data_IF_469834279344
#
_entry.id   IF_469834279344
#
_cell.length_a   1.000
_cell.length_b   1.000
_cell.length_c   1.000
_cell.angle_alpha   90.00
_cell.angle_beta   90.00
_cell.angle_gamma   90.00
#
_symmetry.space_group_name_H-M   'P 1'
#
loop_
_entity.id
_entity.type
_entity.pdbx_description
1 polymer ?
#
# COMPACT_ATOMS: atom_id res chain seq x y z
N UNK A 1 29.20 16.89 9.04
CA UNK A 1 29.16 16.81 7.97
C UNK A 1 28.51 16.34 6.88
N UNK A 2 27.62 17.13 6.04
CA UNK A 2 26.63 16.45 5.07
C UNK A 2 27.47 16.51 3.58
N UNK A 3 28.53 15.25 4.01
CA UNK A 3 28.61 14.78 2.39
C UNK A 3 27.91 14.82 1.16
N UNK A 4 28.52 15.16 -0.07
CA UNK A 4 27.79 15.22 -1.18
C UNK A 4 27.43 13.26 -1.48
N UNK A 5 26.60 13.66 -2.14
CA UNK A 5 25.64 12.91 -2.30
C UNK A 5 26.79 11.55 -3.54
N UNK A 6 26.77 10.22 -2.69
CA UNK A 6 28.34 9.34 -3.19
C UNK A 6 29.34 9.89 -3.25
N UNK A 7 29.73 10.96 -2.33
CA UNK A 7 30.69 11.02 -2.05
C UNK A 7 31.84 9.87 -1.59
N UNK A 8 31.62 9.08 -0.58
CA UNK A 8 32.14 7.98 -0.01
C UNK A 8 32.26 6.98 -0.86
N UNK A 9 31.07 6.60 -1.41
CA UNK A 9 31.01 5.76 -2.61
C UNK A 9 32.33 5.77 -3.56
N UNK A 10 32.36 6.98 -4.46
CA UNK A 10 33.28 6.98 -5.51
C UNK A 10 34.78 7.15 -4.42
N UNK A 11 34.75 7.60 -3.57
CA UNK A 11 36.35 7.69 -2.91
C UNK A 11 36.52 6.33 -2.66
N UNK A 12 36.26 5.78 -1.67
CA UNK A 12 35.99 4.60 -1.49
C UNK A 12 36.28 2.96 -2.32
N UNK A 13 34.73 3.03 -2.73
CA UNK A 13 35.02 2.25 -4.22
C UNK A 13 35.45 2.29 -5.20
N UNK A 14 35.97 3.61 -5.56
CA UNK A 14 36.37 3.75 -6.63
C UNK A 14 35.85 3.93 -8.06
N UNK A 15 33.87 3.75 -8.13
CA UNK A 15 33.47 3.84 -8.88
C UNK A 15 32.59 4.79 -9.38
N UNK A 16 32.27 5.06 -10.72
CA UNK A 16 31.72 6.53 -10.94
C UNK A 16 30.31 6.67 -10.12
N UNK A 17 29.78 6.22 -8.85
CA UNK A 17 28.60 6.38 -8.60
C UNK A 17 28.16 7.53 -8.90
N UNK A 18 26.76 8.38 -9.31
CA UNK A 18 26.01 9.61 -9.34
C UNK A 18 24.39 9.22 -9.81
N UNK A 19 23.80 9.90 -8.78
CA UNK A 19 22.26 10.28 -9.57
C UNK A 19 22.10 10.49 -11.00
N UNK A 20 21.38 9.48 -11.42
CA UNK A 20 20.65 10.11 -12.72
C UNK A 20 21.83 9.04 -13.53
N UNK A 21 22.52 8.46 -13.06
CA UNK A 21 23.51 7.43 -14.06
C UNK A 21 22.94 6.16 -14.10
N UNK A 22 22.69 5.75 -15.79
CA UNK A 22 21.76 4.43 -16.09
C UNK A 22 23.27 3.26 -15.39
N UNK A 23 22.67 1.95 -15.45
CA UNK A 23 23.48 0.73 -14.76
C UNK A 23 22.52 -0.46 -14.88
N UNK A 24 23.52 -1.18 -15.08
CA UNK A 24 23.09 -3.10 -15.37
C UNK A 24 23.08 -3.65 -14.13
N UNK A 25 22.41 -3.84 -13.14
CA UNK A 25 22.79 -4.68 -12.28
C UNK A 25 21.48 -6.25 -12.35
N UNK A 26 22.78 -6.95 -12.39
CA UNK A 26 22.47 -8.11 -11.99
C UNK A 26 21.93 -8.70 -13.26
N UNK A 27 22.15 -8.01 -14.48
CA UNK A 27 21.89 -8.04 -15.52
C UNK A 27 20.06 -7.45 -15.85
N UNK A 28 19.67 -6.79 -14.96
CA UNK A 28 18.51 -5.96 -15.03
C UNK A 28 18.64 -4.29 -15.08
N UNK A 29 18.48 -3.71 -16.29
CA UNK A 29 18.51 -2.28 -16.33
C UNK A 29 18.55 -1.30 -15.61
N UNK A 30 18.76 -0.09 -15.20
CA UNK A 30 18.13 0.55 -14.16
C UNK A 30 18.97 2.27 -13.94
N UNK A 31 18.39 3.05 -13.01
CA UNK A 31 18.85 4.43 -12.84
C UNK A 31 19.16 4.18 -11.25
N UNK A 32 20.19 5.16 -10.86
CA UNK A 32 20.79 5.57 -9.92
C UNK A 32 19.74 6.76 -9.05
N UNK A 33 19.23 6.38 -8.24
CA UNK A 33 18.27 7.31 -7.49
C UNK A 33 18.65 8.11 -6.43
N UNK A 34 19.05 7.09 -5.52
CA UNK A 34 19.26 7.57 -3.66
C UNK A 34 20.87 7.67 -3.78
N UNK A 35 20.85 7.80 -2.44
CA UNK A 35 22.54 7.44 -1.93
C UNK A 35 21.95 6.72 -0.27
N UNK A 36 22.63 5.40 -0.39
CA UNK A 36 22.64 5.12 0.82
C UNK A 36 23.73 4.37 1.49
N UNK A 37 24.70 5.68 1.61
CA UNK A 37 26.06 5.65 2.48
C UNK A 37 26.97 3.99 1.49
N UNK A 38 26.90 3.35 2.25
CA UNK A 38 27.68 1.64 1.60
C UNK A 38 27.00 1.50 0.65
N UNK A 39 25.81 1.68 0.00
CA UNK A 39 25.05 1.34 -0.99
C UNK A 39 24.50 2.42 -2.03
N UNK A 40 24.39 1.79 -3.24
CA UNK A 40 23.69 2.38 -4.22
C UNK A 40 22.32 2.41 -4.08
N UNK A 41 21.58 3.43 -4.35
CA UNK A 41 19.79 2.90 -4.41
C UNK A 41 19.66 3.36 -5.91
N UNK A 42 19.34 1.57 -6.46
CA UNK A 42 19.07 1.82 -7.71
C UNK A 42 17.32 1.31 -8.15
N UNK A 43 16.68 2.13 -8.88
CA UNK A 43 15.60 2.34 -9.45
C UNK A 43 15.45 1.32 -10.81
N UNK A 44 15.18 0.04 -10.95
CA UNK A 44 15.03 -1.05 -12.20
C UNK A 44 13.98 -0.09 -12.48
N UNK A 45 14.03 -0.40 -14.27
CA UNK A 45 13.13 0.14 -15.35
C UNK A 45 11.93 -0.51 -15.05
N UNK A 46 12.16 -2.34 -14.81
CA UNK A 46 11.09 -3.31 -14.35
C UNK A 46 10.08 -3.18 -13.57
N UNK A 47 10.47 -2.16 -12.25
CA UNK A 47 9.90 -1.92 -10.89
C UNK A 47 8.74 -1.28 -11.12
N UNK A 48 7.48 -2.30 -10.82
CA UNK A 48 6.16 -1.71 -10.61
C UNK A 48 6.22 -0.33 -10.02
N UNK A 49 6.76 -0.77 -8.54
CA UNK A 49 6.63 0.29 -7.48
C UNK A 49 7.64 1.08 -7.61
N UNK A 50 8.52 1.22 -8.85
CA UNK A 50 9.63 2.28 -8.46
C UNK A 50 10.49 3.26 -7.54
N UNK A 51 11.11 1.46 -6.57
CA UNK A 51 11.33 2.07 -5.61
C UNK A 51 12.93 1.99 -5.67
N UNK A 52 13.52 2.49 -5.21
CA UNK A 52 15.26 2.11 -5.09
C UNK A 52 15.47 0.96 -4.47
N UNK A 53 15.87 -0.19 -5.24
CA UNK A 53 16.63 -1.22 -4.15
C UNK A 53 17.94 -0.63 -3.86
N UNK A 54 18.35 -1.33 -2.68
CA UNK A 54 19.88 -0.98 -2.19
C UNK A 54 21.39 -2.10 -2.98
N UNK A 55 21.55 -1.96 -3.80
CA UNK A 55 22.90 -2.19 -4.48
C UNK A 55 24.35 -2.21 -4.10
N UNK A 56 25.26 -3.13 -3.68
CA UNK A 56 26.81 -2.45 -3.56
C UNK A 56 26.88 -2.00 -4.77
N UNK A 57 28.19 -1.11 -4.54
CA UNK A 57 28.40 -0.59 -5.50
C UNK A 57 29.33 -1.25 -6.32
N UNK A 58 30.17 -2.59 -6.17
CA UNK A 58 30.93 -3.12 -7.52
C UNK A 58 30.55 -4.44 -7.20
N UNK A 59 29.20 -4.84 -6.70
CA UNK A 59 28.71 -6.50 -7.13
C UNK A 59 27.98 -6.79 -8.41
N UNK A 60 28.05 -7.01 -9.14
CA UNK A 60 27.16 -7.17 -10.82
C UNK A 60 26.42 -6.02 -10.81
N UNK A 61 27.17 -4.67 -10.88
CA UNK A 61 26.94 -3.73 -11.21
C UNK A 61 27.72 -3.29 -12.57
N UNK A 62 27.47 -2.69 -13.48
CA UNK A 62 27.25 -2.42 -14.58
C UNK A 62 27.50 -0.80 -15.03
N UNK A 63 28.24 0.34 -14.88
CA UNK A 63 28.15 1.51 -15.10
C UNK A 63 28.10 2.28 -16.30
N UNK A 64 27.12 2.58 -16.95
CA UNK A 64 26.56 3.07 -18.14
C UNK A 64 27.07 4.58 -18.20
N UNK A 65 26.38 5.28 -19.16
CA UNK A 65 26.24 6.77 -19.53
C UNK A 65 25.17 7.92 -18.51
N UNK A 66 24.32 8.81 -18.31
CA UNK A 66 23.88 9.64 -17.85
C UNK A 66 22.30 9.36 -18.66
N UNK A 67 21.39 8.75 -17.57
CA UNK A 67 19.88 9.09 -18.48
C UNK A 67 19.47 10.20 -18.71
N UNK A 68 18.92 10.59 -19.80
CA UNK A 68 18.34 11.59 -20.47
C UNK A 68 17.37 12.17 -19.55
N UNK A 69 16.35 11.63 -18.31
CA UNK A 69 15.37 11.81 -17.65
C UNK A 69 15.90 10.81 -16.49
N UNK A 70 15.17 11.15 -15.31
CA UNK A 70 15.08 10.73 -13.68
C UNK A 70 13.69 9.77 -14.12
N UNK A 71 13.67 8.50 -13.91
CA UNK A 71 12.40 7.64 -13.31
C UNK A 71 11.39 8.86 -12.68
N UNK A 72 10.37 8.79 -12.75
CA UNK A 72 9.39 8.83 -11.55
C UNK A 72 8.99 8.66 -10.49
N UNK A 73 9.42 9.54 -9.54
CA UNK A 73 9.25 8.96 -8.01
C UNK A 73 8.14 8.47 -7.85
N UNK A 74 8.16 7.16 -7.13
CA UNK A 74 7.26 6.42 -6.75
C UNK A 74 5.79 6.95 -5.99
N UNK A 75 4.87 6.71 -5.92
CA UNK A 75 3.49 7.72 -4.75
C UNK A 75 3.55 6.81 -4.11
N UNK A 76 3.83 7.24 -3.00
CA UNK A 76 3.82 6.65 -1.80
C UNK A 76 2.17 6.04 -1.78
N UNK A 77 1.75 5.24 -1.21
CA UNK A 77 0.26 4.50 -1.10
C UNK A 77 -0.19 4.42 0.41
N UNK A 78 -1.78 4.35 0.59
CA UNK A 78 -2.33 4.57 1.84
C UNK A 78 -1.82 3.14 2.48
N UNK A 79 -1.16 2.02 1.70
CA UNK A 79 -0.87 0.39 1.85
C UNK A 79 0.43 0.61 2.39
N UNK A 80 1.57 1.24 1.92
CA UNK A 80 2.90 1.96 2.10
C UNK A 80 3.01 2.88 3.47
N UNK A 81 2.34 3.25 3.92
CA UNK A 81 1.72 4.41 4.99
C UNK A 81 2.02 3.49 5.85
N UNK A 82 0.56 2.49 6.10
CA UNK A 82 0.00 1.43 6.85
C UNK A 82 1.69 0.84 7.81
N UNK A 83 2.05 0.35 6.22
CA UNK A 83 3.45 -0.35 7.05
C UNK A 83 4.78 -0.06 7.52
N UNK A 84 4.77 1.40 7.32
CA UNK A 84 5.81 2.14 7.23
C UNK A 84 5.41 2.21 9.27
N UNK A 85 4.39 2.42 9.59
CA UNK A 85 4.15 3.16 10.50
C UNK A 85 3.36 1.58 12.00
N UNK A 86 4.02 2.19 12.97
CA UNK A 86 3.27 1.26 14.34
C UNK A 86 1.72 1.53 14.51
N UNK A 87 0.88 0.68 13.66
CA UNK A 87 -0.36 0.84 13.94
C UNK A 87 -1.41 -0.10 15.04
N UNK A 88 -1.96 -0.01 15.89
CA UNK A 88 -2.38 -0.57 17.03
C UNK A 88 -4.32 -1.03 16.01
N UNK A 89 -4.28 -0.70 14.80
CA UNK A 89 -5.53 -0.90 14.04
C UNK A 89 -5.41 -1.24 12.51
N UNK A 90 -6.18 -1.95 12.05
CA UNK A 90 -6.44 -2.51 10.93
C UNK A 90 -6.30 -1.78 9.93
N UNK A 91 -6.00 -1.83 8.74
CA UNK A 91 -5.67 -1.07 7.65
C UNK A 91 -7.20 -0.80 7.61
N UNK A 92 -8.41 -1.17 7.40
CA UNK A 92 -9.48 -0.47 7.31
C UNK A 92 -9.69 0.26 7.96
N UNK A 93 -9.77 0.00 9.52
CA UNK A 93 -9.69 1.56 10.58
C UNK A 93 -8.57 2.38 9.92
N UNK A 94 -7.34 2.17 9.66
CA UNK A 94 -6.47 3.34 8.94
C UNK A 94 -6.97 4.07 7.97
N UNK A 95 -8.28 3.25 6.92
CA UNK A 95 -8.60 4.40 5.86
C UNK A 95 -10.06 4.56 6.14
N UNK A 96 -10.21 4.93 7.55
CA UNK A 96 -11.31 5.18 8.07
C UNK A 96 -12.41 4.64 7.53
N UNK A 97 -12.72 3.32 7.28
CA UNK A 97 -14.02 2.72 6.50
C UNK A 97 -14.61 2.26 7.41
N UNK A 98 -15.37 2.53 6.82
CA UNK A 98 -16.86 1.88 8.45
C UNK A 98 -17.76 1.14 7.55
N UNK A 99 -17.27 -0.61 8.17
CA UNK A 99 -17.53 -1.78 7.56
C UNK A 99 -18.88 -2.20 8.03
N UNK A 100 -19.96 -2.71 6.74
CA UNK A 100 -21.10 -3.72 7.30
C UNK A 100 -20.51 -4.94 8.13
N UNK A 101 -20.99 -5.30 8.96
CA UNK A 101 -21.60 -6.12 9.70
C UNK A 101 -22.77 -7.45 9.88
N UNK A 102 -22.07 -8.47 10.13
CA UNK A 102 -23.14 -9.50 9.83
C UNK A 102 -23.92 -10.03 11.05
N UNK A 103 -25.00 -10.17 11.45
CA UNK A 103 -25.33 -10.93 12.25
C UNK A 103 -26.05 -12.20 11.44
N UNK A 104 -26.33 -13.08 12.18
CA UNK A 104 -27.24 -14.36 12.53
C UNK A 104 -28.13 -14.64 13.34
N UNK A 105 -29.26 -15.14 13.30
CA UNK A 105 -30.23 -15.76 14.45
C UNK A 105 -31.02 -16.56 14.01
N UNK A 106 -31.45 -17.72 14.52
CA UNK A 106 -31.98 -18.72 14.71
C UNK A 106 -33.45 -18.50 15.17
N UNK A 107 -34.11 -18.59 13.64
CA UNK A 107 -35.69 -18.34 14.08
C UNK A 107 -36.00 -19.46 13.40
N UNK A 108 -37.36 -20.19 14.17
CA UNK A 108 -38.64 -21.09 13.82
C UNK A 108 -37.67 -22.08 13.70
N UNK A 109 -36.24 -22.35 14.17
CA UNK A 109 -35.52 -23.90 13.56
C UNK A 109 -34.65 -23.55 12.29
N UNK A 110 -35.27 -22.34 11.86
CA UNK A 110 -34.07 -21.93 10.54
C UNK A 110 -33.13 -20.87 10.59
N UNK A 111 -32.43 -20.57 10.38
CA UNK A 111 -31.01 -19.72 10.44
C UNK A 111 -31.05 -18.59 9.71
N UNK A 112 -31.20 -17.26 10.20
CA UNK A 112 -31.43 -16.27 9.24
C UNK A 112 -30.32 -15.10 9.40
N UNK A 113 -30.15 -14.13 8.47
CA UNK A 113 -28.95 -13.63 8.43
C UNK A 113 -29.75 -11.58 7.97
N UNK A 114 -28.78 -10.89 9.07
CA UNK A 114 -28.57 -9.76 8.35
C UNK A 114 -27.86 -8.89 8.49
N UNK A 115 -27.62 -7.96 7.70
CA UNK A 115 -26.36 -6.91 7.22
C UNK A 115 -26.88 -5.87 7.83
N UNK A 116 -25.78 -4.99 8.97
CA UNK A 116 -26.11 -3.59 9.26
C UNK A 116 -24.58 -3.16 9.50
N UNK A 117 -24.60 -1.89 9.44
CA UNK A 117 -23.69 -0.92 9.29
C UNK A 117 -24.04 -0.33 11.11
N UNK A 118 -23.25 0.48 11.65
CA UNK A 118 -22.95 1.33 13.33
C UNK A 118 -22.37 2.23 13.22
N UNK A 119 -22.94 3.50 13.23
CA UNK A 119 -22.57 4.87 13.38
C UNK A 119 -20.87 4.79 13.60
N UNK A 120 -20.79 4.50 14.84
CA UNK A 120 -19.01 4.49 15.26
C UNK A 120 -18.60 2.98 14.81
N UNK A 121 -18.64 2.47 13.99
CA UNK A 121 -18.50 1.28 13.28
C UNK A 121 -17.90 0.17 13.67
N UNK A 122 -18.54 0.05 15.37
CA UNK A 122 -18.69 -1.20 16.49
C UNK A 122 -19.48 -2.09 16.01
N UNK A 123 -18.95 -3.50 16.27
CA UNK A 123 -19.88 -4.49 16.46
C UNK A 123 -20.34 -4.80 17.09
N UNK A 124 -22.07 -5.15 17.14
CA UNK A 124 -22.67 -5.11 18.70
C UNK A 124 -23.00 -4.28 19.45
N UNK A 125 -22.83 -2.66 18.68
CA UNK A 125 -23.12 -1.28 18.56
C UNK A 125 -24.55 -1.16 18.26
N UNK A 126 -25.10 -0.60 19.56
CA UNK A 126 -26.64 -0.29 19.42
C UNK A 126 -27.46 1.13 18.15
N UNK A 127 -26.16 1.78 17.84
CA UNK A 127 -26.23 3.00 16.91
C UNK A 127 -26.52 2.64 15.44
N UNK A 128 -27.56 1.73 15.21
CA UNK A 128 -27.65 1.47 14.26
C UNK A 128 -28.03 2.35 13.07
N UNK A 129 -27.11 2.66 11.93
CA UNK A 129 -26.93 3.89 10.76
C UNK A 129 -27.99 3.45 9.47
N UNK A 130 -27.29 1.85 9.19
CA UNK A 130 -28.13 1.14 8.36
C UNK A 130 -28.23 0.14 8.59
N UNK A 131 -29.67 -0.47 7.88
CA UNK A 131 -30.39 -1.94 8.41
C UNK A 131 -30.43 -2.36 7.24
N UNK A 132 -30.17 -4.19 6.68
CA UNK A 132 -31.30 -3.94 6.23
C UNK A 132 -32.04 -5.32 6.80
N UNK A 133 -33.09 -6.49 5.67
CA UNK A 133 -33.92 -6.83 6.74
C UNK A 133 -33.54 -8.19 6.93
N UNK A 134 -33.95 -9.60 7.59
CA UNK A 134 -33.55 -10.31 8.36
C UNK A 134 -33.58 -11.23 6.51
N UNK A 135 -32.92 -12.05 6.60
CA UNK A 135 -33.27 -13.15 4.94
C UNK A 135 -32.47 -14.29 5.65
N UNK A 136 -33.05 -15.69 4.71
CA UNK A 136 -33.17 -17.09 4.88
C UNK A 136 -31.17 -17.44 4.54
N UNK A 137 -30.98 -16.13 3.55
CA UNK A 137 -29.56 -16.48 2.97
C UNK A 137 -28.79 -15.35 3.03
N UNK A 138 -27.10 -15.70 2.97
CA UNK A 138 -26.08 -14.23 3.57
C UNK A 138 -26.29 -13.61 2.26
N UNK A 139 -26.71 -14.09 0.56
CA UNK A 139 -26.84 -13.05 -0.29
C UNK A 139 -27.77 -12.39 -0.42
N UNK A 140 -28.99 -12.76 -0.27
CA UNK A 140 -30.09 -12.08 -0.02
C UNK A 140 -29.95 -10.95 1.50
N UNK A 141 -29.87 -11.60 2.42
CA UNK A 141 -29.28 -10.02 3.15
C UNK A 141 -28.19 -9.21 3.02
N UNK A 142 -27.39 -9.66 1.90
CA UNK A 142 -26.48 -8.35 1.77
C UNK A 142 -27.12 -7.36 0.50
N UNK A 143 -27.64 -8.20 -0.28
CA UNK A 143 -28.90 -7.35 -1.39
C UNK A 143 -29.66 -6.36 -0.97
N UNK A 144 -30.38 -6.89 0.87
CA UNK A 144 -31.01 -6.19 1.26
C UNK A 144 -30.68 -4.82 2.08
N UNK A 145 -29.31 -4.82 2.45
CA UNK A 145 -28.57 -4.04 3.18
C UNK A 145 -28.12 -3.37 2.11
N UNK A 146 -27.64 -2.95 1.04
CA UNK A 146 -27.26 -2.62 -0.44
C UNK A 146 -28.53 -1.69 -1.10
N UNK A 147 -29.70 -1.87 -0.80
CA UNK A 147 -31.23 -1.69 -0.89
C UNK A 147 -31.26 -0.12 0.18
N UNK A 148 -31.44 -0.72 1.40
CA UNK A 148 -30.95 0.16 2.52
C UNK A 148 -29.84 1.14 2.65
N UNK A 149 -28.53 1.02 1.81
CA UNK A 149 -27.73 1.82 2.35
C UNK A 149 -27.89 2.74 0.40
N UNK A 150 -28.46 2.37 -0.33
CA UNK A 150 -28.86 3.53 -1.42
C UNK A 150 -30.09 4.33 -1.17
N UNK A 151 -31.38 3.54 -0.21
CA UNK A 151 -32.09 4.46 0.01
C UNK A 151 -31.31 5.71 0.96
N UNK A 152 -30.73 5.35 1.78
CA UNK A 152 -29.54 6.17 2.68
C UNK A 152 -29.06 7.38 2.19
N UNK A 153 -28.29 7.06 1.29
CA UNK A 153 -27.46 7.86 -0.04
C UNK A 153 -27.99 8.85 -0.93
N UNK A 154 -29.60 8.07 -1.07
CA UNK A 154 -30.59 9.26 -1.53
C UNK A 154 -31.78 10.28 -0.32
N UNK A 155 -31.04 10.66 0.77
CA UNK A 155 -31.72 10.95 1.91
C UNK A 155 -30.82 12.20 1.96
#
# INVERSE_FOLDING_TARGET
MIGTPFEYVQQYYQVPACIGRRVVAYGKPGVITDDFGHYIGITLDESTKRRPGRYHPVDGIEYGEMADRLPKQPRYTNWDRYNDEDWSCGFREFLGINRPHRERRKHEGQWQYRMYRSRSGYEGSRDRDVEGEWCSTAPLAKASYKAALNKREAT
#
